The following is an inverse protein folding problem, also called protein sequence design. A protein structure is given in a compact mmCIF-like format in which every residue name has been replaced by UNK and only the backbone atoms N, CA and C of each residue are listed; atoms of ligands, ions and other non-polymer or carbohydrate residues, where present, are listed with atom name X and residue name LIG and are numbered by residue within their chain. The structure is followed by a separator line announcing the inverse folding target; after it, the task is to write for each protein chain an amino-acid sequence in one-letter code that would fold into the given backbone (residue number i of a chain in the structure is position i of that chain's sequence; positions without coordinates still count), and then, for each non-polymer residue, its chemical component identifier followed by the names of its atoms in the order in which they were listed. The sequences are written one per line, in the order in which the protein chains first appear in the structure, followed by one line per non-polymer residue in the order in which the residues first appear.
data_IF_942869851862
#
_entry.id   IF_942869851862
#
_cell.length_a   1.000
_cell.length_b   1.000
_cell.length_c   1.000
_cell.angle_alpha   90.00
_cell.angle_beta   90.00
_cell.angle_gamma   90.00
#
_symmetry.space_group_name_H-M   'P 1'
#
loop_
_entity.id
_entity.type
_entity.pdbx_description
1 polymer ?
#
# COMPACT_ATOMS: atom_id res chain seq x y z
N UNK A 1 4.52 11.93 -2.92
CA UNK A 1 3.83 12.63 -1.37
C UNK A 1 2.52 12.41 -1.79
N UNK A 2 1.66 13.15 -1.07
CA UNK A 2 0.13 12.36 -0.96
C UNK A 2 -0.53 13.82 -1.26
N UNK A 3 -1.64 13.74 -2.26
CA UNK A 3 -2.58 14.88 -2.61
C UNK A 3 -3.60 14.87 -2.23
N UNK A 4 -3.93 15.73 -1.20
CA UNK A 4 -5.43 15.83 -0.50
C UNK A 4 -6.48 16.50 -2.08
N UNK A 5 -7.74 16.36 -2.02
CA UNK A 5 -8.88 16.92 -2.74
C UNK A 5 -8.62 17.94 -1.72
N UNK A 6 -9.14 19.01 -2.44
CA UNK A 6 -9.27 20.47 -1.72
C UNK A 6 -10.70 20.43 -1.42
N UNK A 7 -11.66 19.85 -1.46
CA UNK A 7 -13.24 20.16 -1.35
C UNK A 7 -13.45 18.61 -0.46
N UNK A 8 -12.31 18.23 -0.16
CA UNK A 8 -12.41 16.62 1.13
C UNK A 8 -12.48 17.20 2.73
N UNK A 9 -12.34 18.73 2.53
CA UNK A 9 -12.20 19.23 3.86
C UNK A 9 -10.94 19.59 4.68
N UNK A 10 -10.46 19.83 5.81
CA UNK A 10 -9.47 19.85 6.18
C UNK A 10 -8.84 18.85 6.82
N UNK A 11 -9.83 17.94 7.29
CA UNK A 11 -9.29 16.75 7.88
C UNK A 11 -9.59 15.56 7.31
N UNK A 12 -8.51 14.62 7.11
CA UNK A 12 -8.67 13.67 6.09
C UNK A 12 -9.04 12.47 7.31
N UNK A 13 -9.90 12.00 7.05
CA UNK A 13 -9.95 10.55 8.22
C UNK A 13 -10.03 8.96 7.47
N UNK A 14 -9.41 8.30 8.13
CA UNK A 14 -9.56 6.73 8.02
C UNK A 14 -10.38 6.01 8.77
N UNK A 15 -11.32 5.19 8.19
CA UNK A 15 -12.49 5.42 8.61
C UNK A 15 -12.11 3.69 9.05
N UNK A 16 -12.88 3.42 10.31
CA UNK A 16 -12.53 1.90 11.16
C UNK A 16 -11.62 1.06 10.62
N UNK A 17 -10.61 1.76 10.98
CA UNK A 17 -9.20 1.06 10.31
C UNK A 17 -8.99 0.13 11.65
N UNK A 18 -9.88 -0.12 12.40
CA UNK A 18 -9.17 -1.24 13.81
C UNK A 18 -10.09 -2.40 13.23
N UNK A 19 -10.85 -2.34 12.39
CA UNK A 19 -12.29 -3.39 11.99
C UNK A 19 -11.27 -3.57 10.88
N UNK A 20 -11.02 -2.96 9.90
CA UNK A 20 -10.49 -3.29 8.62
C UNK A 20 -9.19 -4.18 9.04
N UNK A 21 -8.17 -3.69 9.16
CA UNK A 21 -6.70 -3.76 9.58
C UNK A 21 -6.27 -4.11 11.06
N UNK A 22 -6.97 -4.03 11.98
CA UNK A 22 -6.43 -4.22 13.48
C UNK A 22 -5.92 -3.37 13.92
N UNK A 23 -5.74 -1.82 13.25
CA UNK A 23 -4.80 -0.86 13.96
C UNK A 23 -5.52 0.63 13.36
N UNK A 24 -5.69 1.22 14.53
CA UNK A 24 -6.37 2.60 14.10
C UNK A 24 -5.82 3.19 15.12
N UNK A 25 -5.49 5.05 15.24
CA UNK A 25 -5.18 5.60 16.52
C UNK A 25 -6.16 5.63 17.11
N UNK A 26 -5.83 5.78 18.58
CA UNK A 26 -6.67 5.95 19.49
C UNK A 26 -7.92 4.57 20.12
N UNK A 27 -7.68 3.65 18.80
CA UNK A 27 -8.68 1.99 19.01
C UNK A 27 -7.47 0.84 19.95
N UNK A 28 -6.60 1.17 20.63
CA UNK A 28 -5.61 0.01 21.00
C UNK A 28 -6.36 -0.43 21.82
N UNK A 29 -6.73 -2.04 21.78
CA UNK A 29 -7.34 -3.29 22.55
C UNK A 29 -6.76 -3.16 24.29
N UNK A 30 -5.39 -2.46 24.16
CA UNK A 30 -4.75 -3.05 25.23
C UNK A 30 -4.09 -1.38 26.26
N UNK A 31 -3.58 -2.12 27.35
CA UNK A 31 -2.77 -0.93 27.49
C UNK A 31 -1.71 -0.39 27.50
N UNK A 32 -1.22 -1.32 26.59
CA UNK A 32 0.14 -1.18 25.96
C UNK A 32 0.03 -1.26 24.19
N UNK A 33 0.32 0.09 23.75
CA UNK A 33 -0.11 -0.19 22.46
C UNK A 33 1.06 -0.72 21.74
N UNK A 34 2.10 -1.64 21.80
CA UNK A 34 3.18 -1.41 21.65
C UNK A 34 3.46 -3.37 21.36
N UNK A 35 3.70 -3.02 19.79
CA UNK A 35 4.27 -4.60 19.56
C UNK A 35 5.75 -5.24 19.78
N UNK A 36 5.79 -6.48 20.10
CA UNK A 36 6.99 -6.91 20.57
C UNK A 36 8.19 -6.86 19.31
N UNK A 37 9.19 -5.97 19.53
CA UNK A 37 10.04 -5.30 17.98
C UNK A 37 10.61 -6.58 17.59
N UNK A 38 10.54 -7.59 18.30
CA UNK A 38 11.60 -9.00 17.86
C UNK A 38 10.64 -10.53 17.83
N UNK A 39 9.31 -10.23 17.74
CA UNK A 39 8.26 -10.89 17.19
C UNK A 39 8.11 -10.89 15.65
N UNK A 40 8.10 -12.51 15.02
CA UNK A 40 8.34 -13.34 14.23
C UNK A 40 7.14 -13.99 14.07
N UNK A 41 5.76 -13.82 12.84
CA UNK A 41 5.11 -15.24 12.57
C UNK A 41 5.58 -16.54 12.60
N UNK A 42 5.62 -17.59 13.26
CA UNK A 42 5.66 -18.74 12.85
C UNK A 42 5.20 -19.22 11.35
N UNK A 43 6.54 -19.91 10.73
CA UNK A 43 6.44 -20.29 9.44
C UNK A 43 7.47 -19.81 9.10
N UNK A 44 7.77 -19.36 7.44
CA UNK A 44 8.72 -19.08 6.56
C UNK A 44 9.32 -17.88 7.32
N UNK A 45 8.24 -17.27 7.58
CA UNK A 45 9.16 -15.77 8.64
C UNK A 45 9.67 -16.42 9.30
N UNK A 46 9.49 -16.70 10.62
CA UNK A 46 10.45 -17.23 11.41
C UNK A 46 11.67 -17.75 11.33
N UNK A 47 11.47 -18.70 10.04
CA UNK A 47 12.50 -19.70 9.18
C UNK A 47 13.47 -18.87 8.57
N UNK A 48 12.80 -17.42 7.90
CA UNK A 48 14.02 -16.72 7.04
C UNK A 48 14.55 -15.39 8.17
N UNK A 49 14.30 -15.55 9.54
CA UNK A 49 14.60 -14.41 10.96
C UNK A 49 14.14 -13.05 10.56
N UNK A 50 12.60 -13.35 9.79
CA UNK A 50 12.53 -11.74 9.24
C UNK A 50 11.10 -11.25 10.32
N UNK A 51 11.40 -10.38 11.16
CA UNK A 51 11.13 -9.58 12.21
C UNK A 51 9.65 -8.91 11.50
N UNK A 52 8.46 -9.30 12.19
CA UNK A 52 7.27 -8.28 11.55
C UNK A 52 6.38 -8.10 12.63
N UNK A 53 6.99 -6.88 13.44
CA UNK A 53 5.86 -6.60 14.94
C UNK A 53 4.36 -6.63 14.46
N UNK A 54 3.96 -5.98 13.42
CA UNK A 54 2.98 -5.82 13.23
C UNK A 54 2.03 -7.51 12.92
N UNK A 55 2.25 -7.89 12.69
CA UNK A 55 2.15 -9.85 12.34
C UNK A 55 1.39 -10.51 13.56
N UNK A 56 1.51 -9.55 14.88
CA UNK A 56 0.73 -10.00 16.01
C UNK A 56 -0.50 -9.68 15.47
N UNK A 57 -1.18 -8.72 15.08
CA UNK A 57 -3.01 -8.30 14.75
C UNK A 57 -3.54 -8.65 14.02
N UNK A 58 -2.70 -9.21 12.37
CA UNK A 58 -2.69 -9.83 11.20
C UNK A 58 -3.15 -10.98 11.49
N UNK A 59 -4.69 -11.40 11.11
CA UNK A 59 -5.18 -12.74 11.01
C UNK A 59 -5.48 -12.42 9.39
N UNK A 60 -5.73 -13.32 8.87
CA UNK A 60 -6.18 -13.58 7.05
C UNK A 60 -6.91 -12.77 6.33
N UNK A 61 -8.33 -12.45 7.33
CA UNK A 61 -8.84 -11.14 6.75
C UNK A 61 -8.29 -10.17 7.01
N UNK A 62 -7.78 -9.40 7.78
CA UNK A 62 -7.03 -8.88 7.99
C UNK A 62 -6.03 -7.76 6.93
N UNK A 63 -5.34 -8.88 6.61
CA UNK A 63 -4.09 -9.29 5.42
C UNK A 63 -4.58 -8.40 4.51
N UNK A 64 -6.04 -9.33 4.03
CA UNK A 64 -6.79 -9.30 2.85
C UNK A 64 -7.30 -7.70 2.73
N UNK A 65 -7.45 -7.23 3.99
CA UNK A 65 -8.16 -5.95 3.64
C UNK A 65 -7.31 -4.43 3.94
N UNK A 66 -5.97 -5.28 4.63
CA UNK A 66 -4.77 -4.33 4.29
C UNK A 66 -4.73 -4.00 2.71
N UNK A 67 -4.13 -5.10 1.78
CA UNK A 67 -3.82 -5.28 0.67
C UNK A 67 -4.69 -4.70 -0.27
N UNK A 68 -6.43 -4.69 0.10
CA UNK A 68 -7.22 -4.30 -1.03
C UNK A 68 -7.23 -3.04 -0.67
N UNK A 69 -7.27 -2.20 0.51
CA UNK A 69 -7.26 -0.62 0.35
C UNK A 69 -6.11 -0.05 0.28
N UNK A 70 -5.03 -1.06 0.55
CA UNK A 70 -3.53 -0.10 -0.25
C UNK A 70 -3.87 -0.05 -2.26
N UNK A 71 -4.32 -1.64 -2.02
CA UNK A 71 -4.38 -1.43 -3.65
C UNK A 71 -5.15 -0.51 -4.46
N UNK A 72 -6.31 -0.35 -3.53
CA UNK A 72 -7.15 0.36 -3.64
C UNK A 72 -6.99 1.95 -3.76
N UNK A 73 -6.16 2.38 -2.62
CA UNK A 73 -5.48 3.71 -2.13
C UNK A 73 -4.58 3.91 -4.17
N UNK A 74 -3.91 2.91 -4.32
CA UNK A 74 -3.01 3.18 -5.67
C UNK A 74 -3.54 3.30 -7.12
N UNK A 75 -4.99 2.74 -6.91
CA UNK A 75 -5.52 2.48 -8.51
C UNK A 75 -6.20 3.58 -8.51
N UNK A 76 -7.01 3.83 -7.01
CA UNK A 76 -8.50 4.99 -7.10
C UNK A 76 -8.34 6.31 -6.32
N UNK A 77 -7.18 5.94 -5.62
CA UNK A 77 -6.84 7.00 -4.56
C UNK A 77 -7.96 6.77 -3.02
N UNK A 78 -7.56 7.44 -2.48
CA UNK A 78 -8.45 7.33 -1.09
C UNK A 78 -9.64 7.64 -0.72
N UNK A 79 -10.53 6.38 -1.28
CA UNK A 79 -12.10 6.14 -1.30
C UNK A 79 -12.36 4.92 -0.32
N UNK A 80 -13.98 5.20 0.23
CA UNK A 80 -14.44 3.94 0.40
C UNK A 80 -14.36 2.59 -0.03
N UNK A 81 -14.45 3.19 -1.33
CA UNK A 81 -14.75 1.48 -2.19
C UNK A 81 -13.53 0.57 -2.42
N UNK A 82 -14.23 -0.59 -2.84
CA UNK A 82 -13.03 -1.91 -2.55
C UNK A 82 -12.46 -2.20 -1.80
N UNK A 83 -12.80 -1.67 -0.56
CA UNK A 83 -11.70 -1.91 0.71
C UNK A 83 -10.64 -0.98 0.76
N UNK A 84 -11.15 -0.01 0.18
CA UNK A 84 -10.37 1.51 0.58
C UNK A 84 -10.56 1.74 2.02
N UNK A 85 -9.71 2.77 2.13
CA UNK A 85 -9.98 3.47 3.72
C UNK A 85 -10.70 4.57 4.19
N UNK A 86 -10.88 5.54 2.89
CA UNK A 86 -11.43 6.43 3.39
C UNK A 86 -12.89 6.55 4.05
N UNK A 87 -13.64 7.47 4.97
CA UNK A 87 -14.92 7.43 5.23
C UNK A 87 -15.90 7.38 3.94
N UNK A 88 -17.15 7.12 4.18
CA UNK A 88 -18.26 7.27 3.50
C UNK A 88 -18.29 8.53 2.65
N UNK A 89 -18.01 8.41 1.06
CA UNK A 89 -18.46 9.41 0.63
C UNK A 89 -18.81 9.60 -0.62
N UNK A 90 -19.32 8.14 -1.05
CA UNK A 90 -20.40 8.21 -2.34
C UNK A 90 -21.10 7.27 -2.29
N UNK A 91 -22.29 7.37 -3.36
CA UNK A 91 -23.52 6.53 -2.95
C UNK A 91 -23.36 5.28 -3.69
N UNK A 92 -22.33 5.03 -4.62
CA UNK A 92 -21.97 3.81 -4.97
C UNK A 92 -20.48 3.59 -5.49
N UNK A 93 -20.05 2.55 -5.75
CA UNK A 93 -18.68 2.11 -5.63
C UNK A 93 -18.22 1.65 -7.57
N UNK A 94 -19.32 1.34 -7.88
CA UNK A 94 -19.03 0.94 -9.24
C UNK A 94 -18.81 2.22 -10.47
N UNK A 95 -19.45 3.52 -9.91
CA UNK A 95 -19.10 4.63 -10.76
C UNK A 95 -17.57 5.04 -10.54
N UNK A 96 -17.06 5.04 -9.72
CA UNK A 96 -15.38 4.33 -9.99
C UNK A 96 -14.69 3.77 -10.63
N UNK A 97 -15.40 2.41 -11.37
CA UNK A 97 -14.81 1.26 -11.72
C UNK A 97 -13.65 2.03 -13.19
N UNK A 98 -12.79 1.52 -13.39
CA UNK A 98 -12.55 1.88 -14.90
C UNK A 98 -13.49 1.88 -15.69
N UNK A 99 -13.67 3.23 -16.48
CA UNK A 99 -14.72 3.85 -17.57
C UNK A 99 -16.02 3.92 -16.78
N UNK A 100 -16.10 4.13 -15.38
CA UNK A 100 -17.35 4.56 -14.57
C UNK A 100 -17.76 5.92 -14.15
N UNK A 101 -18.82 5.83 -14.52
CA UNK A 101 -18.81 7.93 -13.99
C UNK A 101 -18.39 8.95 -13.49
N UNK A 102 -17.80 8.00 -12.45
CA UNK A 102 -16.77 8.54 -11.17
C UNK A 102 -15.53 9.30 -11.68
N UNK A 103 -14.72 8.02 -12.35
CA UNK A 103 -13.53 8.38 -13.06
C UNK A 103 -13.20 9.16 -13.90
N UNK A 104 -13.51 10.03 -13.38
CA UNK A 104 -13.37 11.39 -14.25
C UNK A 104 -11.76 11.68 -14.23
N UNK A 105 -11.25 11.41 -14.22
CA UNK A 105 -9.23 11.71 -14.25
C UNK A 105 -9.37 12.99 -13.34
N UNK A 106 -10.49 13.77 -12.70
CA UNK A 106 -10.29 14.66 -12.30
C UNK A 106 -10.37 14.71 -10.39
N UNK A 107 -10.19 13.00 -10.26
CA UNK A 107 -9.67 13.15 -7.99
C UNK A 107 -11.33 13.52 -7.82
N UNK A 108 -12.33 14.01 -8.25
CA UNK A 108 -13.29 14.82 -7.94
C UNK A 108 -13.83 13.65 -6.49
N UNK A 109 -14.02 12.68 -6.99
CA UNK A 109 -14.86 11.50 -6.11
C UNK A 109 -13.55 10.66 -4.85
N UNK A 110 -12.92 11.35 -5.26
CA UNK A 110 -11.81 10.89 -3.89
C UNK A 110 -10.63 11.48 -2.88
N UNK A 111 -10.85 11.11 -1.72
CA UNK A 111 -10.67 12.08 -0.78
C UNK A 111 -8.97 12.75 -1.04
N UNK A 112 -8.07 11.97 -1.78
CA UNK A 112 -6.59 12.33 -2.16
C UNK A 112 -6.21 11.29 -3.10
N UNK A 113 -5.23 11.53 -3.50
CA UNK A 113 -4.12 10.67 -4.32
C UNK A 113 -2.84 10.88 -4.13
N UNK A 114 -1.92 9.43 -4.44
CA UNK A 114 -0.33 9.58 -4.14
C UNK A 114 -0.23 10.12 -5.53
N UNK A 115 1.00 10.70 -5.47
CA UNK A 115 1.34 12.18 -6.40
C UNK A 115 3.06 11.65 -6.67
N UNK A 116 3.10 10.63 -5.97
CA UNK A 116 4.80 10.30 -6.08
C UNK A 116 5.17 10.42 -7.93
N UNK A 117 6.24 11.15 -8.41
CA UNK A 117 6.50 10.86 -9.68
C UNK A 117 8.43 10.38 -9.85
N UNK A 118 8.67 9.41 -10.50
CA UNK A 118 9.57 8.93 -10.72
C UNK A 118 10.63 9.91 -11.21
N UNK A 119 12.13 10.22 -10.81
CA UNK A 119 12.94 11.19 -11.51
C UNK A 119 13.20 10.80 -12.99
N UNK A 120 13.06 9.44 -13.37
CA UNK A 120 13.09 9.27 -14.69
C UNK A 120 12.76 7.78 -15.04
N UNK A 121 11.43 8.30 -15.39
CA UNK A 121 10.54 7.08 -15.68
C UNK A 121 10.20 6.10 -17.04
N UNK A 122 11.41 6.58 -17.27
CA UNK A 122 11.90 5.81 -18.95
C UNK A 122 12.83 4.50 -18.32
N UNK A 123 13.38 4.77 -17.39
CA UNK A 123 14.20 3.59 -16.57
C UNK A 123 13.57 2.82 -15.58
N UNK A 124 13.12 1.44 -15.60
CA UNK A 124 12.69 0.54 -14.96
C UNK A 124 13.40 0.37 -13.46
N UNK A 125 15.32 0.41 -13.88
CA UNK A 125 15.72 -0.33 -12.57
C UNK A 125 15.69 1.18 -12.03
N UNK A 126 15.96 2.30 -12.21
CA UNK A 126 15.93 4.01 -11.64
C UNK A 126 14.72 4.04 -10.53
N UNK A 127 13.25 3.81 -11.52
CA UNK A 127 11.97 3.59 -10.52
C UNK A 127 12.15 2.56 -9.48
N UNK A 128 12.50 1.55 -9.47
CA UNK A 128 12.21 0.52 -8.65
C UNK A 128 13.36 0.96 -7.45
N UNK A 129 14.82 1.34 -7.84
CA UNK A 129 15.54 1.86 -6.92
C UNK A 129 15.29 2.91 -5.83
N UNK A 130 14.12 3.72 -6.12
CA UNK A 130 13.39 5.06 -5.97
C UNK A 130 12.28 4.58 -4.99
N UNK A 131 11.52 3.75 -5.65
CA UNK A 131 10.56 3.21 -4.37
C UNK A 131 11.23 1.99 -3.52
N UNK A 132 12.16 1.16 -3.92
CA UNK A 132 12.73 0.84 -2.61
C UNK A 132 13.45 1.55 -1.54
N UNK A 133 14.12 2.78 -1.87
CA UNK A 133 14.34 3.41 -0.96
C UNK A 133 12.97 3.76 -0.09
N UNK A 134 12.39 4.33 -0.58
CA UNK A 134 10.77 5.08 -0.32
C UNK A 134 9.77 4.32 0.44
N UNK A 135 10.13 2.62 -0.16
CA UNK A 135 9.42 2.01 0.79
C UNK A 135 9.62 1.20 1.48
N UNK A 136 10.80 0.58 1.30
CA UNK A 136 11.52 -0.66 2.06
C UNK A 136 13.08 0.02 2.76
N UNK A 137 13.13 1.05 2.38
CA UNK A 137 14.64 1.57 2.98
C UNK A 137 15.58 1.05 2.36
N UNK A 138 14.97 0.60 1.09
CA UNK A 138 16.42 0.29 0.28
C UNK A 138 17.10 -1.57 0.28
N UNK A 139 15.92 -1.94 1.11
CA UNK A 139 16.34 -3.32 1.30
C UNK A 139 15.90 -4.59 0.66
N UNK A 140 15.37 -3.61 -0.43
CA UNK A 140 14.07 -5.24 -1.35
C UNK A 140 15.47 -5.70 -1.88
N UNK A 141 14.83 -7.08 -1.96
CA UNK A 141 15.97 -8.11 -2.76
C UNK A 141 16.14 -8.03 -4.06
N UNK A 142 17.44 -8.59 -4.81
CA UNK A 142 17.50 -8.50 -6.11
C UNK A 142 16.53 -9.33 -6.68
N UNK A 143 15.87 -10.51 -6.91
CA UNK A 143 15.19 -11.14 -7.38
C UNK A 143 13.60 -10.22 -7.48
N UNK A 144 12.74 -9.63 -6.15
CA UNK A 144 11.89 -8.70 -6.76
C UNK A 144 12.03 -7.82 -7.41
N UNK A 145 13.76 -6.98 -7.21
CA UNK A 145 13.70 -5.77 -8.22
C UNK A 145 13.53 -6.87 -9.63
N UNK A 146 14.29 -7.58 -10.19
CA UNK A 146 13.76 -7.97 -11.39
C UNK A 146 12.51 -7.68 -11.57
N UNK A 147 11.73 -8.96 -11.12
CA UNK A 147 10.53 -9.16 -11.45
C UNK A 147 9.35 -7.90 -11.24
N UNK A 148 9.65 -7.18 -10.39
CA UNK A 148 9.28 -5.84 -10.51
C UNK A 148 9.46 -4.82 -11.70
N UNK A 149 10.52 -4.57 -11.86
CA UNK A 149 11.50 -3.67 -12.79
C UNK A 149 10.57 -4.30 -14.17
N UNK A 150 10.51 -5.84 -14.88
CA UNK A 150 10.16 -6.62 -15.99
C UNK A 150 8.48 -6.36 -15.61
N UNK A 151 8.14 -6.54 -14.38
CA UNK A 151 6.51 -5.62 -14.71
C UNK A 151 6.60 -4.22 -14.83
N UNK A 152 7.34 -3.35 -14.75
CA UNK A 152 6.92 -2.36 -14.81
C UNK A 152 7.75 -1.73 -16.69
N UNK A 153 8.17 -2.30 -17.08
CA UNK A 153 8.63 -2.45 -18.66
C UNK A 153 7.59 -2.80 -19.64
N UNK A 154 7.10 -4.39 -19.10
CA UNK A 154 5.69 -4.78 -19.58
C UNK A 154 4.67 -4.10 -19.68
N UNK A 155 4.59 -3.13 -18.76
CA UNK A 155 2.98 -2.48 -18.48
C UNK A 155 2.61 -1.78 -20.32
N UNK A 156 1.58 -1.29 -20.05
CA UNK A 156 1.04 -0.32 -21.10
C UNK A 156 1.80 0.93 -21.22
N UNK A 157 1.94 1.48 -20.37
CA UNK A 157 2.13 3.10 -20.02
C UNK A 157 3.15 2.95 -18.59
N UNK A 158 4.08 4.16 -18.61
CA UNK A 158 4.53 4.12 -17.35
C UNK A 158 3.98 4.45 -16.20
N UNK A 159 2.72 4.81 -16.51
CA UNK A 159 1.76 5.50 -15.01
C UNK A 159 1.73 3.96 -14.34
N UNK A 160 1.00 3.44 -15.43
CA UNK A 160 0.18 2.07 -15.46
C UNK A 160 1.82 0.53 -14.82
N UNK A 161 2.49 0.95 -15.08
CA UNK A 161 4.10 0.47 -14.80
C UNK A 161 4.30 0.94 -13.17
N UNK A 162 4.08 2.38 -13.07
CA UNK A 162 4.27 2.97 -11.48
C UNK A 162 3.47 2.19 -11.07
N UNK A 163 2.02 2.17 -11.21
CA UNK A 163 0.97 1.70 -10.18
C UNK A 163 0.93 0.00 -10.27
N UNK A 164 1.07 -0.36 -11.17
CA UNK A 164 2.07 -2.24 -11.20
C UNK A 164 3.01 -2.22 -9.91
N UNK A 165 4.25 -1.42 -10.04
CA UNK A 165 5.60 -1.44 -9.06
C UNK A 165 4.99 -1.58 -7.43
N UNK A 166 4.05 -0.28 -7.87
CA UNK A 166 3.72 -0.02 -6.31
C UNK A 166 2.95 -0.69 -5.79
N UNK A 167 1.78 -1.70 -6.69
CA UNK A 167 1.00 -2.64 -5.73
C UNK A 167 1.75 -4.13 -5.64
N UNK A 168 3.01 -4.58 -6.86
CA UNK A 168 3.96 -5.63 -6.10
C UNK A 168 5.10 -5.30 -4.56
N UNK A 169 5.49 -4.09 -4.66
CA UNK A 169 5.97 -3.57 -3.63
C UNK A 169 5.37 -3.67 -2.47
N UNK A 170 4.49 -3.53 -2.15
CA UNK A 170 3.62 -3.55 -0.43
C UNK A 170 3.14 -5.12 -0.38
N UNK A 171 3.59 -5.57 -1.44
CA UNK A 171 2.76 -7.64 -1.29
C UNK A 171 4.09 -7.91 -1.22
N UNK A 172 5.73 -7.03 -1.32
CA UNK A 172 6.99 -8.07 -0.71
C UNK A 172 6.97 -8.25 0.88
N UNK A 173 7.52 -9.18 1.18
CA UNK A 173 7.67 -9.47 2.86
C UNK A 173 8.87 -8.32 3.10
N UNK A 174 9.67 -7.57 2.23
CA UNK A 174 10.27 -6.60 2.84
C UNK A 174 9.76 -5.18 2.98
N UNK A 175 8.35 -5.03 2.72
CA UNK A 175 7.69 -3.79 2.79
C UNK A 175 6.78 -4.45 4.19
N UNK A 176 6.72 -5.46 4.46
CA UNK A 176 5.72 -6.15 5.62
C UNK A 176 7.00 -6.43 7.28
N UNK A 177 8.29 -6.34 6.84
CA UNK A 177 9.17 -6.61 7.72
C UNK A 177 10.07 -5.50 7.98
N UNK A 178 10.80 -5.34 9.00
CA UNK A 178 12.00 -4.35 9.55
C UNK A 178 13.38 -4.60 9.05
N UNK A 179 13.30 -5.87 8.87
CA UNK A 179 15.07 -6.11 8.44
C UNK A 179 15.59 -6.50 7.43
N UNK A 180 16.62 -6.83 7.05
CA UNK A 180 16.91 -7.25 5.60
C UNK A 180 16.49 -8.53 5.82
N UNK A 181 16.15 -8.67 4.41
CA UNK A 181 15.96 -10.46 3.43
C UNK A 181 16.74 -10.66 2.65
N UNK A 182 17.75 -11.37 3.36
CA UNK A 182 18.88 -12.14 2.45
C UNK A 182 18.43 -13.18 1.76
N UNK A 183 17.51 -13.46 0.88
CA UNK A 183 17.44 -14.70 0.21
C UNK A 183 18.41 -15.18 -0.18
N UNK A 184 18.79 -16.35 0.17
CA UNK A 184 20.21 -17.23 0.02
C UNK A 184 19.38 -18.75 -0.93
#
# INVERSE_FOLDING_TARGET
GFQRRVEAGDEIRLDALQAKIGQEPHSSPGVFSFFLPEYAAPGHIKAAALVSPEAQLLSGPKIINLLNGIISLVDLGLTECFGGFAQRNLWECNGLAPGGSYNTGTGKYTMGKLSFTPTNPHDATSVIDELSLLLTAGRLNTESRGIIADAYDTAGNTADGLRLAQKLMVSTPEYQSTNIFDAK
#
